data_IF_658490507350
#
_entry.id   IF_658490507350
#
_cell.length_a   1.000
_cell.length_b   1.000
_cell.length_c   1.000
_cell.angle_alpha   90.00
_cell.angle_beta   90.00
_cell.angle_gamma   90.00
#
_symmetry.space_group_name_H-M   'P 1'
#
loop_
_entity.id
_entity.type
_entity.pdbx_description
1 polymer ?
#
# COMPACT_ATOMS: atom_id res chain seq x y z
N UNK A 1 -19.75 8.50 -1.07
CA UNK A 1 -18.55 9.20 -2.16
C UNK A 1 -17.56 9.48 -0.84
N UNK A 2 -16.16 9.04 -1.69
CA UNK A 2 -15.29 9.72 -0.62
C UNK A 2 -14.79 11.13 -1.28
N UNK A 3 -14.22 12.17 -0.30
CA UNK A 3 -14.08 13.55 -0.90
C UNK A 3 -12.56 13.99 -0.42
N UNK A 4 -12.32 12.54 -0.34
CA UNK A 4 -10.65 12.91 -0.16
C UNK A 4 -9.89 11.75 -1.09
N UNK A 5 -9.22 11.96 -1.57
CA UNK A 5 -8.39 11.18 -2.52
C UNK A 5 -7.23 10.38 -1.89
N UNK A 6 -6.95 8.66 -2.28
CA UNK A 6 -6.20 7.82 -1.46
C UNK A 6 -4.89 8.38 -1.09
N UNK A 7 -3.78 9.31 -2.21
CA UNK A 7 -3.22 10.18 -2.14
C UNK A 7 -2.91 11.28 -0.78
N UNK A 8 -4.36 11.59 -0.41
CA UNK A 8 -4.46 12.59 0.48
C UNK A 8 -4.52 11.73 1.99
N UNK A 9 -5.37 10.85 1.89
CA UNK A 9 -5.26 9.71 3.28
C UNK A 9 -3.94 9.17 3.59
N UNK A 10 -3.50 8.84 2.49
CA UNK A 10 -1.59 7.78 2.76
C UNK A 10 -1.08 9.05 3.16
N UNK A 11 -1.10 10.41 2.83
CA UNK A 11 -0.08 11.59 3.01
C UNK A 11 -0.53 12.20 4.84
N UNK A 12 -1.93 12.12 4.75
CA UNK A 12 -2.28 12.23 6.28
C UNK A 12 -1.45 11.37 7.04
N UNK A 13 -1.93 10.03 6.51
CA UNK A 13 -2.05 8.90 7.74
C UNK A 13 -0.18 8.93 8.10
N UNK A 14 0.62 8.80 7.06
CA UNK A 14 1.94 9.10 7.04
C UNK A 14 2.46 10.23 8.16
N UNK A 15 2.26 11.55 7.60
CA UNK A 15 2.79 12.34 8.46
C UNK A 15 2.02 11.80 10.20
N UNK A 16 0.42 11.42 10.36
CA UNK A 16 0.70 11.42 11.56
C UNK A 16 1.60 10.36 12.65
N UNK A 17 1.87 9.64 11.87
CA UNK A 17 3.24 8.29 12.00
C UNK A 17 4.44 9.14 12.57
N UNK A 18 4.39 10.27 11.38
CA UNK A 18 6.02 10.46 11.78
C UNK A 18 5.99 11.49 13.08
N UNK A 19 4.58 12.46 13.27
CA UNK A 19 4.55 13.42 14.18
C UNK A 19 4.31 12.49 15.37
N UNK A 20 4.00 11.52 15.57
CA UNK A 20 4.00 10.43 17.19
C UNK A 20 5.78 10.03 17.20
N UNK A 21 6.37 9.51 16.06
CA UNK A 21 7.80 9.48 16.24
C UNK A 21 8.70 10.37 16.70
N UNK A 22 8.70 11.32 16.01
CA UNK A 22 9.08 12.76 16.43
C UNK A 22 9.29 13.44 17.78
N UNK A 23 7.46 13.13 18.36
CA UNK A 23 7.32 13.34 19.77
C UNK A 23 8.11 12.34 20.86
N UNK A 24 8.16 10.99 20.72
CA UNK A 24 8.94 9.80 21.60
C UNK A 24 10.51 10.31 20.82
N UNK A 25 10.89 10.86 19.88
CA UNK A 25 12.82 11.23 19.51
C UNK A 25 12.74 12.34 20.59
N UNK A 26 12.15 13.31 20.37
CA UNK A 26 12.10 14.89 21.33
C UNK A 26 12.01 14.29 22.66
N UNK A 27 11.09 13.66 23.44
CA UNK A 27 11.19 12.93 24.75
C UNK A 27 12.48 12.84 24.88
N UNK A 28 12.91 11.92 23.93
CA UNK A 28 14.39 11.28 24.80
C UNK A 28 15.49 12.36 24.34
N UNK A 29 15.38 12.66 23.39
CA UNK A 29 17.18 14.01 23.09
C UNK A 29 17.09 15.20 24.13
N UNK A 30 15.63 15.75 24.73
CA UNK A 30 15.42 16.57 26.08
C UNK A 30 16.04 15.81 27.17
N UNK A 31 15.72 14.64 27.01
CA UNK A 31 15.46 13.92 28.28
C UNK A 31 14.16 14.40 29.41
N UNK A 32 13.33 14.44 28.59
CA UNK A 32 11.73 14.99 29.50
C UNK A 32 11.53 13.67 30.41
N UNK A 33 11.87 13.76 31.62
CA UNK A 33 11.31 12.31 32.13
C UNK A 33 9.81 13.13 32.93
N UNK A 34 8.82 12.38 31.96
CA UNK A 34 7.27 12.91 32.76
C UNK A 34 7.08 12.22 33.79
N UNK A 35 6.13 12.41 34.99
CA UNK A 35 5.61 11.56 36.09
C UNK A 35 4.83 10.08 35.61
N UNK A 36 5.20 9.08 36.23
CA UNK A 36 4.04 8.06 36.06
C UNK A 36 3.25 8.21 35.28
N UNK A 37 2.18 8.98 36.06
CA UNK A 37 0.65 9.46 35.25
C UNK A 37 0.63 10.10 33.99
N UNK A 38 1.52 10.77 34.40
CA UNK A 38 1.62 11.40 32.77
C UNK A 38 2.03 10.92 31.76
N UNK A 39 3.11 10.07 32.14
CA UNK A 39 4.06 8.59 31.04
C UNK A 39 2.81 7.91 30.30
N UNK A 40 1.82 7.19 31.34
CA UNK A 40 1.01 6.47 31.03
C UNK A 40 0.23 6.93 30.30
N UNK A 41 -0.52 7.92 30.52
CA UNK A 41 -1.39 8.77 29.72
C UNK A 41 -0.85 9.35 28.33
N UNK A 42 0.76 9.79 27.95
CA UNK A 42 1.02 10.23 27.10
C UNK A 42 1.50 8.84 26.15
N UNK A 43 1.89 8.05 26.48
CA UNK A 43 1.67 6.42 25.81
C UNK A 43 0.73 5.85 25.50
N UNK A 44 -0.24 5.65 26.00
CA UNK A 44 -1.90 5.52 25.15
C UNK A 44 -2.47 6.24 24.35
N UNK A 45 -2.17 7.53 24.52
CA UNK A 45 -2.81 8.65 23.62
C UNK A 45 -2.12 8.98 22.19
N UNK A 46 -0.70 9.06 22.45
CA UNK A 46 -0.23 8.79 21.36
C UNK A 46 -0.16 7.09 20.29
N UNK A 47 -0.13 6.15 21.34
CA UNK A 47 -0.24 5.24 20.84
C UNK A 47 -1.61 4.15 19.79
N UNK A 48 -2.82 5.48 20.65
CA UNK A 48 -3.97 5.19 19.99
C UNK A 48 -3.53 6.26 18.54
N UNK A 49 -2.89 7.42 18.16
CA UNK A 49 -3.15 8.43 17.37
C UNK A 49 -2.19 7.41 15.90
N UNK A 50 -0.58 6.98 16.77
CA UNK A 50 -0.34 6.30 15.88
C UNK A 50 -0.96 4.65 15.37
N UNK A 51 -1.79 4.34 15.97
CA UNK A 51 -2.70 3.10 15.28
C UNK A 51 -3.62 3.68 14.36
N UNK A 52 -4.49 4.83 14.56
CA UNK A 52 -5.08 5.51 14.01
C UNK A 52 -4.61 5.63 12.67
N UNK A 53 -3.48 6.26 12.60
CA UNK A 53 -2.68 6.42 11.40
C UNK A 53 -2.47 5.12 10.63
N UNK A 54 -1.81 4.17 10.96
CA UNK A 54 -1.71 2.41 10.92
C UNK A 54 -2.77 2.43 10.14
N UNK A 55 -3.97 1.95 10.55
CA UNK A 55 -5.40 1.19 9.94
C UNK A 55 -5.70 2.37 8.88
N UNK A 56 -5.64 3.72 8.84
CA UNK A 56 -5.92 4.56 7.85
C UNK A 56 -5.05 4.07 6.68
N UNK A 57 -4.05 4.11 6.81
CA UNK A 57 -2.96 3.74 5.92
C UNK A 57 -3.16 2.28 5.36
N UNK A 58 -3.81 1.26 6.08
CA UNK A 58 -3.68 -0.39 6.05
C UNK A 58 -5.06 -0.34 4.83
N UNK A 59 -5.71 0.55 5.27
CA UNK A 59 -7.28 0.42 4.35
C UNK A 59 -7.26 0.76 3.03
N UNK A 60 -6.61 2.40 2.99
CA UNK A 60 -6.33 2.77 1.87
C UNK A 60 -5.65 1.70 0.70
N UNK A 61 -4.26 0.89 1.37
CA UNK A 61 -4.00 -0.07 0.76
C UNK A 61 -4.99 -1.26 -0.12
N UNK A 62 -5.28 -1.89 0.66
CA UNK A 62 -6.44 -3.01 0.61
C UNK A 62 -7.76 -2.49 -0.74
N UNK A 63 -7.87 -1.34 -0.67
CA UNK A 63 -8.66 -0.58 -1.66
C UNK A 63 -8.16 -0.57 -3.22
N UNK A 64 -6.69 -0.70 -2.74
CA UNK A 64 -6.24 -0.03 -4.30
C UNK A 64 -5.69 -0.99 -4.96
N UNK A 65 -5.12 -2.50 -3.68
CA UNK A 65 -4.05 -3.47 -4.59
C UNK A 65 -5.52 -4.36 -5.52
N UNK A 66 -6.51 -4.48 -4.98
CA UNK A 66 -7.75 -5.26 -6.00
C UNK A 66 -7.65 -4.32 -7.85
N UNK A 67 -7.08 -3.53 -7.76
CA UNK A 67 -7.45 -2.59 -8.96
C UNK A 67 -6.35 -3.20 -10.24
N UNK A 68 -5.19 -3.50 -9.58
CA UNK A 68 -3.94 -3.67 -10.81
C UNK A 68 -4.41 -5.19 -11.19
N UNK A 69 -4.95 -6.58 -10.88
CA UNK A 69 -5.14 -7.23 -11.53
C UNK A 69 -6.37 -7.38 -12.52
N UNK A 70 -7.36 -6.00 -12.09
CA UNK A 70 -8.36 -5.82 -13.33
C UNK A 70 -7.68 -5.20 -14.49
N UNK A 71 -6.86 -3.86 -14.14
CA UNK A 71 -6.10 -3.42 -15.35
C UNK A 71 -5.30 -3.92 -16.08
N UNK A 72 -4.43 -4.81 -15.71
CA UNK A 72 -4.06 -6.21 -16.11
C UNK A 72 -4.82 -7.19 -16.64
N UNK A 73 -6.23 -7.46 -16.71
CA UNK A 73 -7.21 -7.92 -16.88
C UNK A 73 -7.37 -7.06 -18.44
N UNK A 74 -7.92 -5.71 -18.36
CA UNK A 74 -8.11 -5.33 -19.70
C UNK A 74 -6.73 -4.70 -20.96
N UNK A 75 -5.59 -5.45 -20.58
CA UNK A 75 -4.92 -5.16 -21.54
C UNK A 75 -4.75 -6.91 -21.83
N UNK A 76 -4.57 -7.62 -21.06
CA UNK A 76 -3.96 -9.06 -21.37
C UNK A 76 -5.56 -10.07 -21.75
N UNK A 77 -6.28 -9.64 -21.18
CA UNK A 77 -7.71 -10.28 -21.44
C UNK A 77 -7.65 -11.98 -21.06
N UNK A 78 -6.55 -12.12 -20.10
CA UNK A 78 -6.94 -13.18 -18.91
C UNK A 78 -6.91 -13.11 -17.55
N UNK A 79 -7.51 -13.38 -16.80
CA UNK A 79 -8.02 -13.17 -15.23
C UNK A 79 -6.87 -13.68 -14.71
N UNK A 80 -5.59 -12.71 -14.11
CA UNK A 80 -4.51 -13.64 -13.33
C UNK A 80 -5.01 -13.26 -11.89
N UNK A 81 -6.11 -13.06 -11.39
CA UNK A 81 -6.21 -12.42 -9.80
C UNK A 81 -5.45 -13.30 -8.70
N UNK A 82 -5.66 -14.67 -9.34
CA UNK A 82 -5.35 -15.80 -7.92
C UNK A 82 -3.19 -15.26 -8.14
N UNK A 83 -3.15 -15.62 -9.25
CA UNK A 83 -1.02 -15.17 -9.26
C UNK A 83 -0.70 -13.97 -8.36
N UNK A 84 -1.82 -12.68 -8.70
CA UNK A 84 -1.66 -11.39 -8.36
C UNK A 84 -1.51 -11.74 -6.15
N UNK A 85 -2.85 -12.38 -6.29
CA UNK A 85 -3.50 -12.38 -4.47
C UNK A 85 -2.67 -13.15 -4.07
N UNK A 86 -1.80 -14.66 -4.85
CA UNK A 86 -0.50 -15.06 -4.25
C UNK A 86 1.06 -14.39 -3.89
N UNK A 87 0.96 -13.76 -5.05
CA UNK A 87 2.34 -12.73 -5.07
C UNK A 87 2.84 -11.91 -4.08
N UNK A 88 1.23 -11.13 -4.02
CA UNK A 88 0.98 -10.09 -2.53
C UNK A 88 1.29 -10.28 -1.00
N UNK A 89 0.70 -11.64 -0.89
CA UNK A 89 0.29 -12.67 0.03
C UNK A 89 2.12 -13.28 0.36
N UNK A 90 3.00 -13.20 -0.42
CA UNK A 90 4.15 -14.22 -0.03
C UNK A 90 4.74 -12.51 0.17
N UNK A 91 5.01 -11.69 -0.73
CA UNK A 91 5.33 -10.38 -0.65
C UNK A 91 5.76 -9.78 1.17
N UNK A 92 4.55 -9.79 1.33
CA UNK A 92 3.90 -9.70 2.77
C UNK A 92 4.51 -10.36 3.71
N UNK A 93 4.15 -11.51 3.57
CA UNK A 93 4.95 -12.60 4.53
C UNK A 93 6.23 -12.41 4.83
N UNK A 94 7.19 -12.34 3.23
CA UNK A 94 8.80 -12.30 3.49
C UNK A 94 9.18 -10.78 3.87
N UNK A 95 8.01 -9.78 3.82
CA UNK A 95 8.71 -8.52 4.09
C UNK A 95 8.63 -8.36 5.76
N UNK A 96 7.36 -8.97 6.14
CA UNK A 96 7.65 -9.55 7.48
C UNK A 96 8.28 -9.72 8.72
N UNK A 97 8.93 -11.01 7.65
CA UNK A 97 9.99 -12.32 8.51
C UNK A 97 10.99 -11.35 7.82
N UNK A 98 11.67 -10.91 7.03
CA UNK A 98 12.90 -10.34 6.82
C UNK A 98 12.98 -9.09 8.09
N UNK A 99 11.69 -8.14 8.38
CA UNK A 99 11.73 -7.28 9.26
C UNK A 99 11.67 -7.40 10.36
N UNK A 100 10.80 -8.56 10.90
CA UNK A 100 11.06 -9.21 12.60
C UNK A 100 12.82 -9.55 12.96
N UNK A 101 13.26 -10.65 11.71
CA UNK A 101 14.64 -10.41 11.80
C UNK A 101 15.77 -10.00 11.98
N UNK A 102 15.52 -8.22 10.87
CA UNK A 102 16.67 -7.33 11.50
C UNK A 102 16.31 -6.41 12.89
N UNK A 103 15.04 -6.81 13.38
CA UNK A 103 14.74 -6.26 14.49
C UNK A 103 15.47 -7.06 15.65
N UNK A 104 15.26 -8.38 15.53
CA UNK A 104 16.12 -9.06 16.73
C UNK A 104 17.54 -9.54 16.61
N UNK A 105 17.81 -9.10 15.75
CA UNK A 105 19.61 -9.34 15.15
C UNK A 105 20.03 -7.87 15.93
N UNK A 106 18.96 -6.53 15.68
CA UNK A 106 19.68 -4.92 16.43
C UNK A 106 19.40 -5.47 17.46
N UNK A 107 18.83 -5.95 17.96
CA UNK A 107 18.49 -6.15 19.91
C UNK A 107 19.89 -6.89 20.50
N UNK A 108 19.85 -7.95 19.73
CA UNK A 108 21.16 -9.13 19.65
C UNK A 108 22.52 -8.32 20.10
N UNK A 109 22.69 -7.73 19.16
CA UNK A 109 23.48 -7.01 19.10
C UNK A 109 24.09 -5.53 20.01
N UNK A 110 22.79 -4.96 20.31
CA UNK A 110 22.50 -4.48 21.74
C UNK A 110 22.45 -4.91 23.05
N UNK A 111 22.75 -6.30 23.31
CA UNK A 111 23.05 -6.83 24.47
C UNK A 111 21.47 -6.80 25.46
N UNK A 112 20.24 -6.65 24.41
CA UNK A 112 19.16 -6.95 24.56
C UNK A 112 18.81 -7.88 25.57
N UNK A 113 18.74 -7.62 27.34
CA UNK A 113 18.47 -8.64 28.18
C UNK A 113 17.10 -8.60 28.85
N UNK A 114 16.05 -9.48 28.60
CA UNK A 114 14.65 -9.06 28.63
C UNK A 114 14.41 -9.45 30.40
N UNK A 115 15.24 -10.15 31.04
CA UNK A 115 15.19 -10.26 32.71
C UNK A 115 15.76 -9.21 33.53
N UNK A 116 16.47 -8.35 32.82
CA UNK A 116 17.27 -6.99 33.55
C UNK A 116 15.58 -5.93 33.34
N UNK A 117 15.73 -5.18 34.72
CA UNK A 117 14.64 -4.31 35.44
C UNK A 117 15.18 -2.73 34.32
N UNK A 118 16.46 -2.72 34.27
CA UNK A 118 17.14 -1.56 34.12
C UNK A 118 18.04 -2.25 32.58
N UNK A 119 18.04 -1.60 31.63
CA UNK A 119 18.82 -2.32 30.50
C UNK A 119 20.10 -1.23 29.87
N UNK A 120 21.39 -1.96 30.04
CA UNK A 120 22.57 -1.45 29.60
C UNK A 120 22.03 -0.12 28.81
N UNK A 121 23.05 0.79 28.54
CA UNK A 121 22.82 2.31 27.73
C UNK A 121 22.67 1.61 26.12
N UNK A 122 23.83 0.79 25.98
CA UNK A 122 23.72 -0.11 24.53
C UNK A 122 22.43 -0.53 24.04
N UNK A 123 21.80 -1.11 24.93
CA UNK A 123 20.39 -2.10 24.49
C UNK A 123 19.63 -0.55 24.57
N UNK A 124 19.61 0.44 25.54
CA UNK A 124 18.20 1.35 25.13
C UNK A 124 18.20 1.56 24.14
N UNK A 125 20.11 1.80 23.36
CA UNK A 125 20.28 3.08 22.15
C UNK A 125 19.50 1.62 20.86
N UNK A 126 19.49 0.47 20.97
CA UNK A 126 19.13 -0.19 19.98
C UNK A 126 17.89 -0.65 20.04
N UNK A 127 17.13 -0.53 21.12
CA UNK A 127 15.80 -0.35 21.51
C UNK A 127 15.33 0.77 20.43
N UNK A 128 15.71 1.78 20.93
CA UNK A 128 15.64 3.50 20.16
C UNK A 128 15.86 3.10 18.49
N UNK A 129 16.78 2.66 17.77
CA UNK A 129 17.20 2.46 16.49
C UNK A 129 16.21 1.33 16.24
N UNK A 130 15.58 0.75 16.57
CA UNK A 130 14.33 -0.34 15.98
C UNK A 130 12.98 -0.12 16.17
N UNK A 131 12.61 1.02 17.24
CA UNK A 131 10.99 1.48 17.59
C UNK A 131 10.99 2.65 16.84
N UNK A 132 12.02 3.35 16.73
CA UNK A 132 11.94 5.11 16.49
C UNK A 132 12.64 5.53 14.75
N UNK A 133 14.07 5.25 15.07
CA UNK A 133 14.57 5.88 13.82
C UNK A 133 14.84 4.51 12.39
N UNK A 134 14.70 3.59 12.44
CA UNK A 134 14.03 2.47 11.33
C UNK A 134 13.13 2.70 10.84
N UNK A 135 11.88 2.84 11.72
CA UNK A 135 10.33 3.47 10.92
C UNK A 135 10.32 4.77 10.47
N UNK A 136 10.57 5.41 11.34
CA UNK A 136 10.71 6.79 10.79
C UNK A 136 11.29 6.74 9.28
N UNK A 137 12.53 6.66 9.45
CA UNK A 137 13.30 6.15 7.98
C UNK A 137 12.43 5.75 6.52
N UNK A 138 12.02 4.42 6.70
CA UNK A 138 10.91 3.76 5.79
C UNK A 138 9.47 5.07 6.12
N UNK A 139 9.03 6.02 7.02
CA UNK A 139 7.97 6.02 6.31
C UNK A 139 8.30 7.44 5.87
N UNK A 140 9.24 7.80 6.16
CA UNK A 140 9.91 9.50 5.65
C UNK A 140 9.98 9.04 3.52
N UNK A 141 10.53 7.85 3.58
CA UNK A 141 10.64 7.40 2.01
C UNK A 141 9.16 6.49 1.60
N UNK A 142 8.31 5.81 2.09
CA UNK A 142 7.46 5.46 2.07
C UNK A 142 6.48 7.34 1.38
N UNK A 143 6.66 8.26 2.17
CA UNK A 143 5.96 9.73 2.05
C UNK A 143 6.69 9.98 0.84
N UNK A 144 7.53 10.03 0.70
CA UNK A 144 8.24 10.19 -0.59
C UNK A 144 7.61 9.76 -1.84
N UNK A 145 7.78 8.10 -1.80
CA UNK A 145 7.23 7.78 -2.81
C UNK A 145 5.62 7.95 -3.23
N UNK A 146 4.86 7.96 -2.29
CA UNK A 146 3.43 8.62 -2.66
C UNK A 146 2.98 9.72 -3.08
N UNK A 147 4.43 10.81 -3.24
CA UNK A 147 4.07 12.15 -3.60
C UNK A 147 4.55 11.91 -4.76
N UNK A 148 5.51 10.82 -5.40
CA UNK A 148 5.32 10.90 -6.81
C UNK A 148 4.34 9.58 -7.48
N UNK A 149 3.40 8.91 -6.64
CA UNK A 149 1.93 8.02 -6.99
C UNK A 149 1.10 9.17 -7.94
N UNK A 150 1.08 9.03 -8.69
CA UNK A 150 -0.11 9.53 -9.28
C UNK A 150 -1.21 8.88 -9.53
N UNK A 151 -1.63 8.07 -8.36
CA UNK A 151 -2.97 7.07 -8.25
C UNK A 151 -4.44 8.26 -8.33
N UNK A 152 -4.89 8.53 -9.32
CA UNK A 152 -6.07 8.96 -9.49
C UNK A 152 -7.43 8.44 -9.69
N UNK A 153 -8.04 8.87 -8.16
CA UNK A 153 -9.31 8.44 -8.09
C UNK A 153 -10.33 8.10 -9.31
N UNK A 154 -10.52 9.12 -9.67
CA UNK A 154 -11.53 9.41 -10.86
C UNK A 154 -10.87 8.85 -12.19
N UNK A 155 -9.48 8.30 -12.43
CA UNK A 155 -9.21 7.16 -13.55
C UNK A 155 -10.27 6.24 -13.16
N UNK A 156 -10.21 5.91 -11.72
CA UNK A 156 -10.49 4.43 -11.22
C UNK A 156 -11.80 4.06 -11.66
N UNK A 157 -12.99 4.97 -11.38
CA UNK A 157 -14.22 4.54 -11.56
C UNK A 157 -14.62 4.27 -13.07
N UNK A 158 -13.82 5.24 -13.94
CA UNK A 158 -13.60 5.38 -15.48
C UNK A 158 -13.19 4.18 -15.78
N UNK A 159 -12.12 3.68 -15.17
CA UNK A 159 -12.16 2.03 -15.78
C UNK A 159 -12.90 0.89 -15.44
N UNK A 160 -13.15 1.29 -13.96
CA UNK A 160 -14.69 0.05 -13.65
C UNK A 160 -15.81 0.17 -14.66
N UNK A 161 -16.38 1.17 -14.84
CA UNK A 161 -17.03 1.46 -15.70
C UNK A 161 -16.74 0.88 -17.31
N UNK A 162 -15.94 1.17 -17.68
CA UNK A 162 -15.57 0.63 -18.79
C UNK A 162 -15.45 -0.86 -18.93
N UNK A 163 -14.67 -1.33 -17.77
CA UNK A 163 -14.44 -2.72 -17.54
C UNK A 163 -16.18 -3.82 -17.49
N UNK A 164 -16.63 -2.99 -16.71
CA UNK A 164 -18.04 -3.47 -16.78
C UNK A 164 -19.55 -3.37 -18.34
N UNK A 165 -18.91 -2.54 -18.76
CA UNK A 165 -19.24 -2.01 -20.13
C UNK A 165 -18.56 -3.41 -21.02
N UNK A 166 -17.45 -3.68 -21.01
CA UNK A 166 -16.99 -4.37 -21.78
C UNK A 166 -17.49 -6.08 -21.39
N UNK A 167 -17.46 -5.83 -20.52
CA UNK A 167 -17.84 -7.79 -19.99
C UNK A 167 -19.81 -7.81 -20.24
N UNK A 168 -20.12 -6.73 -20.01
CA UNK A 168 -22.00 -6.70 -21.00
C UNK A 168 -22.38 -7.12 -22.29
N UNK A 169 -21.24 -6.79 -22.97
CA UNK A 169 -20.85 -7.12 -24.18
C UNK A 169 -21.10 -5.69 -25.09
N UNK A 170 -20.73 -5.37 -26.22
CA UNK A 170 -19.45 -3.96 -26.93
C UNK A 170 -21.35 -2.94 -27.59
N UNK A 171 -21.89 -2.11 -26.52
CA UNK A 171 -23.32 -2.04 -26.82
C UNK A 171 -23.23 -0.53 -27.60
N UNK A 172 -21.96 0.24 -26.96
CA UNK A 172 -21.61 1.48 -27.70
C UNK A 172 -20.44 2.32 -27.65
N UNK A 173 -20.02 3.04 -28.77
CA UNK A 173 -18.52 3.29 -28.42
C UNK A 173 -17.79 3.88 -27.58
N UNK A 174 -16.63 3.82 -27.13
CA UNK A 174 -15.91 4.33 -25.73
C UNK A 174 -15.82 5.99 -26.11
N UNK A 175 -16.32 6.74 -24.70
CA UNK A 175 -16.12 8.50 -25.07
C UNK A 175 -14.48 8.47 -25.01
N UNK A 176 -14.30 9.83 -25.58
CA UNK A 176 -12.92 10.10 -25.72
C UNK A 176 -12.10 10.37 -24.29
N UNK A 177 -12.05 10.12 -23.25
CA UNK A 177 -12.06 10.50 -21.64
C UNK A 177 -11.88 9.28 -21.27
N UNK A 178 -12.42 7.95 -21.46
CA UNK A 178 -12.21 7.11 -21.18
C UNK A 178 -10.86 6.69 -22.20
N UNK A 179 -10.95 6.78 -23.51
CA UNK A 179 -9.50 5.88 -23.83
C UNK A 179 -8.89 6.73 -23.75
N UNK A 180 -8.27 8.02 -22.70
CA UNK A 180 -7.46 8.62 -22.68
C UNK A 180 -6.27 7.98 -20.94
N UNK A 181 -7.87 7.69 -20.63
CA UNK A 181 -7.59 7.49 -18.81
C UNK A 181 -6.95 5.77 -19.40
N UNK A 182 -7.43 5.05 -20.26
CA UNK A 182 -6.69 3.34 -20.25
C UNK A 182 -5.72 3.69 -20.91
N UNK A 183 -5.33 4.40 -21.61
CA UNK A 183 -3.72 5.33 -22.60
C UNK A 183 -2.65 4.96 -21.40
N UNK A 184 -3.13 6.22 -20.55
CA UNK A 184 -2.51 6.43 -19.12
C UNK A 184 -2.77 5.31 -18.65
N UNK A 185 -3.28 4.50 -18.05
CA UNK A 185 -3.09 3.30 -17.24
C UNK A 185 -2.15 2.62 -17.73
N UNK A 186 -2.19 2.09 -19.00
CA UNK A 186 -1.80 0.65 -19.45
C UNK A 186 -0.60 1.20 -20.10
N UNK A 187 -0.24 2.19 -20.60
CA UNK A 187 0.59 2.54 -21.76
C UNK A 187 0.46 2.40 -22.79
N UNK A 188 -0.61 1.55 -23.31
CA UNK A 188 -0.75 1.25 -24.92
C UNK A 188 -2.01 2.01 -25.41
N UNK A 189 -1.97 2.63 -26.18
CA UNK A 189 -2.78 2.85 -27.68
C UNK A 189 -4.45 2.01 -27.19
N UNK A 190 -5.13 2.76 -27.42
CA UNK A 190 -6.17 1.72 -26.97
C UNK A 190 -6.85 0.85 -28.40
N UNK A 191 -6.39 1.83 -29.17
CA UNK A 191 -6.79 1.26 -30.66
C UNK A 191 -5.86 0.09 -30.16
N UNK A 192 -4.56 -0.49 -30.21
CA UNK A 192 -3.96 -1.30 -30.45
C UNK A 192 -4.16 -2.57 -29.02
N UNK A 193 -4.83 -2.38 -28.52
CA UNK A 193 -5.50 -3.21 -27.42
C UNK A 193 -7.07 -3.72 -28.32
N UNK A 194 -7.51 -3.01 -28.37
CA UNK A 194 -8.80 -3.49 -29.20
C UNK A 194 -9.36 -2.80 -30.48
N UNK A 195 -8.52 -2.92 -31.50
CA UNK A 195 -8.30 -3.13 -32.89
C UNK A 195 -9.91 -3.24 -33.88
N UNK A 196 -10.79 -2.60 -33.96
CA UNK A 196 -12.08 -3.41 -34.62
C UNK A 196 -11.94 -4.18 -35.79
N UNK A 197 -10.22 -3.90 -36.45
CA UNK A 197 -10.20 -4.48 -37.99
C UNK A 197 -9.65 -6.39 -37.65
N UNK A 198 -9.41 -6.95 -36.42
CA UNK A 198 -9.05 -8.16 -36.24
C UNK A 198 -10.21 -9.01 -35.66
N UNK A 199 -11.41 -8.53 -35.63
CA UNK A 199 -12.58 -8.73 -34.73
C UNK A 199 -12.99 -10.37 -35.43
N UNK A 200 -12.80 -11.05 -36.58
CA UNK A 200 -13.09 -12.26 -37.21
C UNK A 200 -12.44 -13.40 -36.50
N UNK A 201 -11.37 -13.33 -35.49
CA UNK A 201 -10.62 -14.03 -34.87
C UNK A 201 -10.51 -14.02 -33.32
N UNK A 202 -11.25 -12.98 -33.02
CA UNK A 202 -11.76 -12.98 -31.39
C UNK A 202 -12.91 -13.73 -31.41
N UNK A 203 -13.91 -13.69 -31.94
CA UNK A 203 -15.35 -14.80 -31.87
C UNK A 203 -14.83 -16.42 -31.99
N UNK A 204 -13.57 -16.66 -32.25
CA UNK A 204 -13.18 -17.75 -32.47
C UNK A 204 -12.92 -18.25 -30.97
N UNK A 205 -12.02 -17.29 -30.70
CA UNK A 205 -11.48 -17.37 -28.94
C UNK A 205 -12.22 -18.02 -28.16
N UNK A 206 -13.49 -16.95 -27.95
CA UNK A 206 -14.12 -16.63 -26.58
C UNK A 206 -15.39 -17.95 -26.91
N UNK A 207 -15.61 -18.86 -28.07
CA UNK A 207 -16.16 -20.16 -28.03
C UNK A 207 -15.39 -20.94 -28.30
N UNK A 208 -14.36 -21.43 -27.53
CA UNK A 208 -13.84 -22.75 -27.47
C UNK A 208 -14.20 -23.69 -26.06
N UNK A 209 -15.38 -24.11 -26.15
CA UNK A 209 -15.69 -25.21 -24.83
C UNK A 209 -14.37 -26.04 -24.80
N UNK A 210 -14.36 -26.38 -23.55
CA UNK A 210 -13.62 -26.46 -23.05
C UNK A 210 -13.42 -28.18 -23.66
N UNK A 211 -12.43 -28.44 -24.15
CA UNK A 211 -11.48 -29.52 -24.30
C UNK A 211 -11.91 -30.69 -23.35
N UNK A 212 -13.36 -31.99 -23.33
CA UNK A 212 -13.38 -32.85 -22.20
C UNK A 212 -12.20 -33.42 -22.14
N UNK A 213 -10.89 -33.63 -21.41
CA UNK A 213 -9.90 -34.15 -20.58
C UNK A 213 -10.53 -34.69 -19.50
#
# INVERSE_FOLDING_TARGET
MFKFGPKWLWSMAFSLMIAVLIYYLGLYVFHIQLSDSAAFVTILILSALFQIGRQTMEYTVWNVIPLVPDVDTLVSTKLRAGTFAACQTFTRKLTGAIGSAIIGWILAFGGFDKSLAVQIPAAQIAIMIAFIFIPLICLIYSLYLIRTFNLNPQTHKVVKAEMDRLQQGRQRGCGPETRAIVEDLTGYAYDEIWDVKNDHLYCQRQYRPADPD
#
